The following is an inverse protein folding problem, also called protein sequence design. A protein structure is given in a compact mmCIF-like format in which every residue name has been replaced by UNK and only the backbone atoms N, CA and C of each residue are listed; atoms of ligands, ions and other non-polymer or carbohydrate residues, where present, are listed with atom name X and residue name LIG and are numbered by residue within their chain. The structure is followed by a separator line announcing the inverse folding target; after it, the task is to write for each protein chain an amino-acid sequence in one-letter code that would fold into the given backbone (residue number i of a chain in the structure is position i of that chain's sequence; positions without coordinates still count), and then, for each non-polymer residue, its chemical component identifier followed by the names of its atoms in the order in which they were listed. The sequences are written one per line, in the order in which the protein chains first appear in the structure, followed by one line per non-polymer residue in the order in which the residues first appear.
data_IF_520926361804
#
_entry.id   IF_520926361804
#
_cell.length_a   1.000
_cell.length_b   1.000
_cell.length_c   1.000
_cell.angle_alpha   90.00
_cell.angle_beta   90.00
_cell.angle_gamma   90.00
#
_symmetry.space_group_name_H-M   'P 1'
#
loop_
_entity.id
_entity.type
_entity.pdbx_description
1 polymer ?
#
# COMPACT_ATOMS: atom_id res chain seq x y z
N UNK A 1 -11.87 35.38 -20.22
CA UNK A 1 -11.95 35.48 -18.89
C UNK A 1 -12.28 33.69 -18.48
N UNK A 2 -11.06 32.59 -18.47
CA UNK A 2 -11.33 31.31 -18.02
C UNK A 2 -11.61 31.42 -16.19
N UNK A 3 -12.96 31.29 -16.25
CA UNK A 3 -13.56 31.04 -15.13
C UNK A 3 -12.88 30.07 -14.42
N UNK A 4 -11.87 29.48 -13.81
CA UNK A 4 -11.20 28.53 -13.00
C UNK A 4 -12.45 27.90 -12.08
N UNK A 5 -12.91 26.96 -11.91
CA UNK A 5 -13.65 26.23 -11.24
C UNK A 5 -13.01 26.04 -10.19
N UNK A 6 -13.30 26.61 -9.33
CA UNK A 6 -12.94 26.64 -7.21
C UNK A 6 -12.72 24.57 -6.65
N UNK A 7 -13.91 24.45 -7.83
CA UNK A 7 -13.99 22.92 -7.66
C UNK A 7 -12.99 22.23 -7.35
N UNK A 8 -11.78 21.81 -6.49
CA UNK A 8 -10.71 20.68 -6.55
C UNK A 8 -11.29 19.60 -6.53
N UNK A 9 -11.02 19.32 -7.77
CA UNK A 9 -10.92 17.84 -8.63
C UNK A 9 -10.06 16.82 -7.12
N UNK A 10 -10.72 15.93 -6.46
CA UNK A 10 -10.09 15.06 -5.92
C UNK A 10 -9.46 13.95 -6.84
N UNK A 11 -8.81 13.53 -6.52
CA UNK A 11 -8.19 12.14 -7.33
C UNK A 11 -7.75 11.16 -6.35
N UNK A 12 -7.15 9.63 -6.98
CA UNK A 12 -6.70 8.49 -6.69
C UNK A 12 -5.27 7.84 -6.94
N UNK A 13 -4.55 8.44 -6.11
CA UNK A 13 -2.67 7.57 -6.27
C UNK A 13 -2.41 6.37 -5.30
N UNK A 14 -2.20 5.38 -6.34
CA UNK A 14 -1.70 3.94 -5.57
C UNK A 14 -0.24 3.88 -5.88
N UNK A 15 0.48 4.00 -4.69
CA UNK A 15 1.64 3.16 -4.77
C UNK A 15 1.74 1.62 -3.94
N UNK A 16 2.13 0.91 -4.88
CA UNK A 16 2.13 -0.68 -5.23
C UNK A 16 3.54 -1.08 -5.35
N UNK A 17 3.47 -2.39 -4.49
CA UNK A 17 5.00 -2.96 -4.95
C UNK A 17 5.00 -3.98 -3.60
N UNK A 18 6.36 -5.04 -4.02
CA UNK A 18 6.79 -6.01 -2.70
C UNK A 18 7.03 -5.46 -1.53
N UNK A 19 6.86 -6.39 -0.70
CA UNK A 19 7.97 -5.66 0.39
C UNK A 19 8.98 -5.57 0.42
N UNK A 20 9.28 -4.28 1.62
CA UNK A 20 10.75 -3.73 1.43
C UNK A 20 11.22 -3.10 0.29
N UNK A 21 10.24 -2.43 -0.42
CA UNK A 21 10.43 -1.45 -1.71
C UNK A 21 10.61 0.15 -1.58
N UNK A 22 9.64 0.04 -0.17
CA UNK A 22 9.59 1.69 0.42
C UNK A 22 8.33 2.22 -0.05
N UNK A 23 7.78 1.80 -0.07
CA UNK A 23 5.40 1.52 -0.43
C UNK A 23 5.38 2.67 0.70
N UNK A 24 5.47 2.53 2.39
CA UNK A 24 5.05 3.32 3.15
C UNK A 24 6.00 4.84 3.34
N UNK A 25 7.23 4.53 3.32
CA UNK A 25 8.15 5.50 2.80
C UNK A 25 7.88 6.73 2.04
N UNK A 26 7.31 6.44 0.89
CA UNK A 26 6.99 7.33 -0.43
C UNK A 26 5.54 7.67 -0.07
N UNK A 27 4.66 6.95 0.24
CA UNK A 27 2.92 7.22 1.79
C UNK A 27 3.80 8.30 2.48
N UNK A 28 4.32 8.48 3.14
CA UNK A 28 4.66 9.36 4.12
C UNK A 28 5.57 10.50 3.55
N UNK A 29 6.18 10.08 2.65
CA UNK A 29 6.82 11.48 2.10
C UNK A 29 5.51 11.96 0.89
N UNK A 30 4.88 11.61 0.94
CA UNK A 30 3.48 12.50 0.34
C UNK A 30 2.51 13.17 0.62
N UNK A 31 2.30 12.53 1.90
CA UNK A 31 1.71 13.29 3.09
C UNK A 31 2.31 14.14 3.52
N UNK A 32 3.35 14.21 3.88
CA UNK A 32 4.46 15.16 4.86
C UNK A 32 4.41 16.44 3.53
N UNK A 33 4.40 16.01 2.16
CA UNK A 33 4.61 17.39 1.24
C UNK A 33 3.11 18.04 1.24
N UNK A 34 1.91 17.19 1.74
CA UNK A 34 0.76 17.81 1.74
C UNK A 34 0.52 18.96 3.11
N UNK A 35 1.20 18.23 4.34
CA UNK A 35 1.49 19.08 5.46
C UNK A 35 1.93 20.02 5.32
N UNK A 36 3.33 20.23 4.71
CA UNK A 36 3.91 21.55 3.82
C UNK A 36 3.49 22.59 3.43
N UNK A 37 2.43 21.65 2.65
CA UNK A 37 1.53 22.71 2.07
C UNK A 37 0.37 23.52 2.99
N UNK A 38 0.09 23.01 4.15
CA UNK A 38 -0.95 23.34 5.11
C UNK A 38 -2.32 23.15 5.04
N UNK A 39 -1.89 21.20 3.91
CA UNK A 39 -3.34 20.51 3.83
C UNK A 39 -3.67 19.69 4.69
N UNK A 40 -5.60 19.74 5.23
CA UNK A 40 -5.25 18.58 6.37
C UNK A 40 -5.09 17.38 6.10
N UNK A 41 -4.23 16.41 6.89
CA UNK A 41 -3.98 15.10 6.39
C UNK A 41 -4.95 14.30 7.58
N UNK A 42 -5.41 13.09 7.00
CA UNK A 42 -5.33 12.19 7.92
C UNK A 42 -5.21 10.73 7.31
N UNK A 43 -4.64 9.55 8.24
CA UNK A 43 -4.06 8.68 7.84
C UNK A 43 -5.02 7.28 8.19
N UNK A 44 -5.31 6.32 7.45
CA UNK A 44 -5.63 4.91 8.33
C UNK A 44 -5.39 3.80 7.78
N UNK A 45 -5.45 2.87 8.43
CA UNK A 45 -4.89 1.19 8.03
C UNK A 45 -5.47 0.41 8.95
N UNK A 46 -5.44 -0.86 8.27
CA UNK A 46 -6.32 -1.57 8.83
C UNK A 46 -6.13 -2.42 10.27
N UNK A 47 -7.21 -3.06 11.08
CA UNK A 47 -6.99 -3.03 12.52
C UNK A 47 -5.95 -4.35 12.49
N UNK A 48 -6.30 -5.21 11.45
CA UNK A 48 -5.19 -6.47 11.21
C UNK A 48 -3.81 -6.33 11.21
N UNK A 49 -3.43 -5.24 11.13
CA UNK A 49 -1.67 -4.65 11.40
C UNK A 49 -1.25 -4.96 12.30
N UNK A 50 -0.99 -5.46 13.08
CA UNK A 50 -0.78 -5.08 14.69
C UNK A 50 1.17 -4.93 14.91
N UNK A 51 2.05 -5.02 13.74
CA UNK A 51 3.35 -4.98 13.38
C UNK A 51 3.53 -3.62 14.19
N UNK A 52 3.05 -2.86 14.15
CA UNK A 52 3.70 -1.66 15.31
C UNK A 52 2.37 -1.31 15.98
N UNK A 53 2.89 -0.51 16.60
CA UNK A 53 1.87 0.89 17.79
C UNK A 53 0.60 0.72 17.20
N UNK A 54 -0.32 0.44 17.53
CA UNK A 54 -1.81 1.16 17.34
C UNK A 54 -2.09 2.13 16.67
N UNK A 55 -1.28 3.20 16.82
CA UNK A 55 -1.84 4.51 16.49
C UNK A 55 -0.43 4.96 15.45
N UNK A 56 0.34 4.19 14.99
CA UNK A 56 1.46 4.70 14.16
C UNK A 56 1.74 4.08 12.93
N UNK A 57 1.91 4.97 11.58
CA UNK A 57 2.51 4.30 10.40
C UNK A 57 4.03 4.70 10.30
N UNK A 58 4.99 3.26 10.64
CA UNK A 58 6.22 3.43 10.76
C UNK A 58 6.88 3.39 9.85
N UNK A 59 7.82 4.11 9.02
CA UNK A 59 8.68 3.55 8.02
C UNK A 59 9.71 3.03 8.72
N UNK A 60 10.48 2.13 7.97
CA UNK A 60 11.87 1.67 8.18
C UNK A 60 12.64 2.56 8.94
N UNK A 61 12.87 3.63 8.38
CA UNK A 61 13.40 4.66 9.36
C UNK A 61 12.94 5.49 10.25
N UNK A 62 12.40 4.85 11.10
CA UNK A 62 11.34 5.66 12.15
C UNK A 62 10.63 7.12 11.67
N UNK A 63 10.62 7.46 10.92
CA UNK A 63 9.32 8.09 10.36
C UNK A 63 8.42 7.98 10.70
N UNK A 64 7.77 8.38 11.77
CA UNK A 64 6.41 8.11 12.24
C UNK A 64 5.36 9.07 11.74
N UNK A 65 4.00 9.10 11.36
CA UNK A 65 3.00 9.82 11.05
C UNK A 65 1.69 8.85 12.17
N UNK A 66 1.15 9.61 12.89
CA UNK A 66 -0.47 9.15 13.28
C UNK A 66 -1.32 8.43 12.75
N UNK A 67 -1.96 7.32 12.67
CA UNK A 67 -2.66 6.81 11.49
C UNK A 67 -3.42 6.36 13.13
N UNK A 68 -5.25 6.48 12.16
CA UNK A 68 -6.48 5.34 12.77
C UNK A 68 -6.54 4.17 12.35
N UNK A 69 -6.48 3.19 13.10
CA UNK A 69 -6.55 1.64 12.79
C UNK A 69 -8.16 1.61 12.57
N UNK A 70 -8.74 1.27 11.68
CA UNK A 70 -9.83 0.61 11.54
C UNK A 70 -10.60 -0.75 10.59
N UNK A 71 -11.36 -1.10 11.18
CA UNK A 71 -12.15 -2.73 11.38
C UNK A 71 -12.35 -2.92 9.82
N UNK A 72 -13.36 -2.04 9.27
CA UNK A 72 -13.51 -1.91 7.69
C UNK A 72 -12.83 -0.47 6.94
N UNK A 73 -13.30 -0.91 5.77
CA UNK A 73 -12.97 0.24 4.53
C UNK A 73 -14.48 1.35 4.86
N UNK A 74 -15.58 0.80 5.25
CA UNK A 74 -16.68 1.80 6.24
C UNK A 74 -16.29 2.88 6.85
N UNK A 75 -15.67 2.51 8.08
CA UNK A 75 -15.48 3.53 9.01
C UNK A 75 -14.13 4.58 8.35
N UNK A 76 -13.87 4.57 7.44
CA UNK A 76 -12.92 5.83 6.98
C UNK A 76 -13.71 6.66 6.73
N UNK A 77 -15.08 6.10 5.84
CA UNK A 77 -15.87 7.64 5.39
C UNK A 77 -16.46 7.98 6.53
N UNK A 78 -17.01 7.40 7.72
CA UNK A 78 -17.60 7.97 9.15
C UNK A 78 -16.54 8.94 9.99
N UNK A 79 -15.03 8.42 9.72
CA UNK A 79 -14.35 9.50 10.85
C UNK A 79 -13.49 10.01 9.94
N UNK A 80 -13.57 10.44 8.68
CA UNK A 80 -13.09 11.22 7.65
C UNK A 80 -13.84 12.61 8.04
N UNK A 81 -12.94 13.65 8.41
CA UNK A 81 -13.66 14.65 8.67
C UNK A 81 -13.57 15.85 8.10
N UNK A 82 -13.47 17.36 7.93
CA UNK A 82 -13.00 18.42 7.37
C UNK A 82 -11.22 18.23 6.86
N UNK A 83 -10.82 17.35 5.66
CA UNK A 83 -9.68 16.89 5.50
C UNK A 83 -9.45 17.26 4.09
N UNK A 84 -8.31 17.47 3.51
CA UNK A 84 -7.72 17.75 1.71
C UNK A 84 -7.07 16.36 1.68
N UNK A 85 -6.74 15.53 2.33
CA UNK A 85 -5.92 14.15 2.38
C UNK A 85 -5.88 13.38 2.82
N UNK A 86 -6.29 12.01 2.06
CA UNK A 86 -6.56 10.76 2.98
C UNK A 86 -5.27 10.17 2.85
N UNK A 87 -4.83 9.13 3.31
CA UNK A 87 -3.57 8.06 3.32
C UNK A 87 -3.97 6.64 3.72
N UNK A 88 -4.11 5.93 2.77
CA UNK A 88 -4.66 4.41 3.21
C UNK A 88 -3.23 3.79 3.27
N UNK A 89 -2.77 3.18 4.33
CA UNK A 89 -1.58 2.39 4.14
C UNK A 89 -2.39 0.51 4.45
N UNK A 90 -1.65 -0.26 3.55
CA UNK A 90 -1.82 -1.83 3.82
C UNK A 90 -3.17 -2.53 2.96
N UNK A 91 -3.39 -1.41 2.14
CA UNK A 91 -4.71 -1.52 1.40
C UNK A 91 -4.98 -2.88 1.15
N UNK A 92 -4.27 -3.89 1.05
CA UNK A 92 -4.37 -4.99 0.80
C UNK A 92 -5.51 -6.22 1.78
N UNK A 93 -5.19 -5.67 2.74
CA UNK A 93 -5.81 -6.28 3.82
C UNK A 93 -7.25 -5.33 4.13
N UNK A 94 -7.86 -4.82 3.27
CA UNK A 94 -8.95 -4.06 3.84
C UNK A 94 -10.02 -5.19 2.42
N UNK A 95 -11.36 -4.96 2.79
CA UNK A 95 -12.40 -5.45 2.10
C UNK A 95 -12.84 -4.54 0.31
N UNK A 96 -13.00 -5.36 0.04
CA UNK A 96 -13.03 -4.96 -1.39
C UNK A 96 -14.32 -3.66 -1.74
N UNK A 97 -15.02 -2.97 -0.62
CA UNK A 97 -15.60 -2.30 -0.48
C UNK A 97 -14.82 -0.69 -0.90
N UNK A 98 -13.38 -0.57 0.01
CA UNK A 98 -12.23 0.20 -0.05
C UNK A 98 -12.11 0.89 -1.59
N UNK A 99 -12.92 0.50 -2.44
CA UNK A 99 -12.39 0.75 -4.13
C UNK A 99 -13.71 1.77 -3.92
N UNK A 100 -14.59 1.58 -3.42
CA UNK A 100 -15.98 2.40 -3.09
C UNK A 100 -15.76 3.97 -2.60
N UNK A 101 -15.19 3.49 -1.39
CA UNK A 101 -14.76 4.17 -0.53
C UNK A 101 -13.42 5.37 -0.73
N UNK A 102 -12.67 4.99 -1.39
CA UNK A 102 -11.80 5.93 -2.36
C UNK A 102 -12.25 6.89 -3.61
N UNK A 103 -13.22 5.98 -3.82
CA UNK A 103 -13.93 6.66 -5.43
C UNK A 103 -14.91 8.01 -4.46
N UNK A 104 -15.84 7.78 -3.52
CA UNK A 104 -16.77 8.26 -2.99
C UNK A 104 -15.66 9.91 -2.72
N UNK A 105 -14.15 9.35 -1.62
CA UNK A 105 -13.62 10.42 -1.34
C UNK A 105 -12.92 11.40 -2.41
N UNK A 106 -12.68 10.77 -3.29
CA UNK A 106 -12.27 11.77 -4.66
C UNK A 106 -13.66 12.69 -4.97
N UNK A 107 -14.82 11.52 -5.16
CA UNK A 107 -15.80 12.38 -5.82
C UNK A 107 -16.12 13.79 -5.32
N UNK A 108 -15.45 13.65 -3.40
CA UNK A 108 -15.98 14.71 -2.64
C UNK A 108 -14.82 15.65 -2.54
N UNK A 109 -14.02 15.89 -3.70
CA UNK A 109 -12.77 16.33 -4.02
C UNK A 109 -11.06 16.20 -2.87
N UNK A 110 -11.35 14.77 -2.08
CA UNK A 110 -10.33 14.50 -1.34
C UNK A 110 -9.51 14.28 -2.25
N UNK A 111 -8.27 14.32 -1.95
CA UNK A 111 -7.11 13.43 -2.72
C UNK A 111 -6.42 12.12 -1.65
N UNK A 112 -6.42 11.46 -2.61
CA UNK A 112 -6.15 9.79 -1.80
C UNK A 112 -5.03 9.00 -1.64
N UNK A 113 -4.57 8.97 -1.66
CA UNK A 113 -3.66 8.00 -1.60
C UNK A 113 -2.94 6.52 -1.05
N UNK A 114 -3.15 5.64 -2.01
CA UNK A 114 -3.38 4.32 -1.37
C UNK A 114 -2.00 4.02 -1.28
N UNK A 115 -1.25 3.09 -0.50
CA UNK A 115 -0.13 2.13 -0.43
C UNK A 115 -0.82 0.72 -0.22
N UNK A 116 -0.01 -0.36 -1.22
CA UNK A 116 0.06 -1.93 -0.29
C UNK A 116 0.43 -2.90 -1.39
N UNK A 117 0.45 -3.78 -0.88
CA UNK A 117 0.94 -5.05 -2.04
C UNK A 117 0.25 -5.43 -2.60
N UNK A 118 0.76 -5.03 -4.42
CA UNK A 118 0.39 -5.86 -5.51
C UNK A 118 -0.04 -7.13 -5.68
N UNK A 119 0.87 -7.90 -4.98
CA UNK A 119 0.62 -9.41 -4.99
C UNK A 119 1.18 -10.02 -4.06
N UNK A 120 0.46 -10.76 -3.82
CA UNK A 120 0.82 -12.01 -2.46
C UNK A 120 1.77 -12.55 -2.53
N UNK A 121 2.46 -13.54 -1.52
CA UNK A 121 3.63 -14.44 -1.52
C UNK A 121 3.71 -15.69 -2.42
N UNK A 122 2.79 -16.00 -2.78
CA UNK A 122 2.62 -16.95 -4.64
C UNK A 122 2.39 -16.28 -5.81
N UNK A 123 2.74 -14.68 -6.25
CA UNK A 123 2.76 -14.15 -7.13
C UNK A 123 1.61 -13.64 -7.27
N UNK A 124 0.16 -13.93 -6.81
CA UNK A 124 -0.52 -13.44 -7.23
C UNK A 124 -1.34 -11.96 -6.74
N UNK A 125 -2.59 -11.69 -7.64
CA UNK A 125 -2.82 -10.31 -7.21
C UNK A 125 -3.57 -10.20 -6.02
N UNK A 126 -3.22 -9.09 -5.15
CA UNK A 126 -3.85 -9.38 -3.67
C UNK A 126 -4.51 -8.36 -3.22
N UNK A 127 -5.67 -8.99 -2.50
CA UNK A 127 -7.06 -8.29 -2.05
C UNK A 127 -7.63 -6.83 -3.17
N UNK A 128 -7.65 -5.83 -3.11
CA UNK A 128 -8.55 -4.95 -3.76
C UNK A 128 -7.38 -4.06 -4.54
N UNK A 129 -6.09 -4.66 -3.98
CA UNK A 129 -5.23 -3.59 -5.04
C UNK A 129 -5.56 -3.56 -6.60
N UNK A 130 -5.99 -4.54 -7.43
CA UNK A 130 -6.19 -4.57 -8.84
C UNK A 130 -6.96 -3.67 -9.00
N UNK A 131 -7.95 -3.57 -8.27
CA UNK A 131 -9.40 -2.72 -8.17
C UNK A 131 -8.60 -1.48 -8.40
N UNK A 132 -8.40 -0.92 -7.19
CA UNK A 132 -8.03 0.17 -6.65
C UNK A 132 -6.96 1.16 -7.84
N UNK A 133 -6.02 -0.14 -8.30
CA UNK A 133 -4.66 0.29 -9.63
C UNK A 133 -5.80 0.25 -10.79
N UNK A 134 -6.78 -0.08 -10.92
CA UNK A 134 -8.07 0.08 -12.09
C UNK A 134 -7.93 1.56 -11.97
N UNK A 135 -8.94 2.22 -11.14
CA UNK A 135 -9.68 3.41 -10.68
C UNK A 135 -8.59 4.60 -10.72
N UNK A 136 -7.19 4.10 -10.20
CA UNK A 136 -6.54 5.46 -10.11
C UNK A 136 -6.04 6.54 -10.65
N UNK A 137 -6.07 7.29 -10.61
CA UNK A 137 -5.42 8.40 -12.13
C UNK A 137 -4.53 8.15 -11.79
N UNK A 138 -3.32 8.16 -10.98
CA UNK A 138 -1.85 7.73 -10.99
C UNK A 138 -1.77 6.38 -9.96
N UNK A 139 -0.75 5.85 -10.76
CA UNK A 139 -0.47 4.63 -10.13
C UNK A 139 1.22 4.51 -10.46
N UNK A 140 2.09 4.29 -8.70
CA UNK A 140 3.44 4.02 -8.78
C UNK A 140 3.95 2.97 -8.07
N UNK A 141 4.32 1.98 -9.09
CA UNK A 141 4.62 0.87 -8.64
C UNK A 141 6.05 0.85 -8.91
N UNK A 142 6.97 0.69 -6.92
CA UNK A 142 8.01 0.95 -6.69
C UNK A 142 8.57 -0.10 -6.31
N UNK A 143 9.97 -0.71 -6.47
CA UNK A 143 10.64 -1.79 -6.42
C UNK A 143 11.59 -2.35 -5.07
N UNK A 144 12.05 -2.94 -4.57
CA UNK A 144 12.51 -3.87 -3.66
C UNK A 144 13.98 -4.14 -4.51
N UNK A 145 15.36 -4.01 -4.21
CA UNK A 145 16.52 -4.38 -4.42
C UNK A 145 16.31 -6.53 -4.26
N UNK A 146 16.45 -7.03 -5.23
CA UNK A 146 16.84 -8.37 -5.02
C UNK A 146 17.86 -8.89 -4.50
N UNK A 147 17.64 -9.61 -3.10
CA UNK A 147 18.84 -9.95 -2.52
C UNK A 147 19.82 -11.43 -2.99
N UNK A 148 19.50 -12.32 -4.16
CA UNK A 148 19.79 -12.71 -4.78
C UNK A 148 20.60 -12.57 -6.01
N UNK A 149 20.40 -11.14 -6.38
CA UNK A 149 21.74 -10.43 -7.65
C UNK A 149 21.21 -8.90 -8.11
N UNK A 150 21.13 -8.26 -7.01
CA UNK A 150 20.79 -7.57 -7.25
C UNK A 150 20.07 -6.29 -8.10
N UNK A 151 19.08 -7.15 -9.26
CA UNK A 151 18.30 -6.47 -10.25
C UNK A 151 17.32 -5.84 -8.98
N UNK A 152 16.28 -5.28 -9.79
CA UNK A 152 14.98 -4.92 -9.41
C UNK A 152 13.95 -6.31 -9.32
N UNK A 153 13.53 -6.02 -7.88
CA UNK A 153 12.57 -6.95 -6.83
C UNK A 153 10.96 -6.72 -6.69
N UNK A 154 10.37 -7.57 -7.49
CA UNK A 154 9.00 -7.43 -7.33
C UNK A 154 7.83 -8.55 -6.95
N UNK A 155 8.86 -9.23 -6.32
CA UNK A 155 8.19 -10.71 -5.70
C UNK A 155 8.93 -10.82 -4.14
N UNK A 156 7.35 -11.11 -3.51
CA UNK A 156 7.77 -10.73 -1.86
C UNK A 156 7.90 -12.65 -1.32
N UNK A 157 9.09 -13.05 -1.42
CA UNK A 157 8.64 -14.64 -1.06
C UNK A 157 8.86 -14.78 0.13
N UNK A 158 8.51 -15.73 0.50
CA UNK A 158 8.19 -16.25 2.13
C UNK A 158 9.15 -17.53 1.84
N UNK A 159 9.85 -17.56 3.14
CA UNK A 159 11.03 -18.18 3.61
C UNK A 159 10.32 -19.57 4.95
N UNK A 160 9.20 -19.12 5.02
CA UNK A 160 8.73 -20.47 5.95
C UNK A 160 7.45 -21.54 5.27
N UNK A 161 7.55 -22.28 5.50
CA UNK A 161 6.77 -23.40 4.86
C UNK A 161 5.05 -23.23 5.28
N UNK A 162 5.17 -22.00 5.79
CA UNK A 162 3.38 -21.84 6.37
C UNK A 162 3.21 -21.48 5.11
N UNK A 163 1.41 -21.73 5.06
CA UNK A 163 0.39 -22.26 4.25
C UNK A 163 -0.75 -20.93 4.40
N UNK A 164 -0.72 -20.57 5.78
CA UNK A 164 -1.90 -18.91 6.13
C UNK A 164 -1.48 -18.00 4.77
N UNK A 165 -1.99 -17.51 3.99
CA UNK A 165 -2.29 -16.44 2.73
C UNK A 165 -1.61 -14.90 3.90
N UNK A 166 -2.07 -14.80 5.07
CA UNK A 166 -1.40 -13.62 5.41
C UNK A 166 -0.80 -13.79 7.10
N UNK A 167 0.65 -14.15 6.75
CA UNK A 167 1.62 -14.01 7.68
C UNK A 167 1.74 -12.44 7.76
N UNK A 168 1.36 -11.83 9.40
CA UNK A 168 2.48 -10.58 9.46
C UNK A 168 3.32 -11.02 10.05
N UNK A 169 4.71 -10.72 9.01
CA UNK A 169 6.10 -11.66 9.20
C UNK A 169 6.89 -9.97 8.97
N UNK A 170 7.65 -9.94 9.95
CA UNK A 170 9.14 -9.48 9.78
C UNK A 170 9.88 -10.05 8.76
N UNK A 171 11.37 -8.57 8.99
CA UNK A 171 12.48 -9.02 7.82
C UNK A 171 13.26 -10.64 7.75
N UNK A 172 12.59 -11.16 8.88
CA UNK A 172 13.35 -12.70 8.66
C UNK A 172 12.23 -13.51 8.23
N UNK A 173 10.93 -13.52 7.61
CA UNK A 173 10.02 -14.07 7.26
C UNK A 173 9.89 -14.28 5.59
N UNK A 174 10.45 -13.41 4.70
CA UNK A 174 10.25 -12.74 3.61
C UNK A 174 11.75 -12.33 2.95
N UNK A 175 11.74 -12.57 1.76
CA UNK A 175 12.83 -12.38 1.24
C UNK A 175 12.44 -11.04 0.10
N UNK A 176 13.11 -10.43 -0.75
CA UNK A 176 12.51 -9.58 -2.19
C UNK A 176 13.14 -9.98 -3.01
N UNK A 177 12.63 -10.39 -3.85
CA UNK A 177 13.25 -11.34 -5.19
C UNK A 177 13.07 -11.31 -6.76
N UNK A 178 13.96 -11.06 -7.58
CA UNK A 178 13.17 -10.50 -9.35
C UNK A 178 12.74 -12.44 -9.85
N UNK A 179 11.50 -11.73 -11.08
CA UNK A 179 11.18 -12.56 -11.62
C UNK A 179 12.09 -13.94 -11.66
N UNK A 180 13.45 -13.39 -12.55
CA UNK A 180 14.69 -14.19 -12.46
C UNK A 180 14.81 -15.40 -11.76
N UNK A 181 15.04 -14.99 -10.26
CA UNK A 181 15.38 -15.44 -9.18
C UNK A 181 13.88 -16.72 -8.91
N UNK A 182 12.62 -15.94 -9.28
CA UNK A 182 11.86 -17.03 -8.72
C UNK A 182 11.62 -18.28 -9.59
N UNK A 183 11.86 -17.76 -10.55
CA UNK A 183 11.25 -18.75 -12.14
C UNK A 183 12.65 -19.85 -11.82
N UNK A 184 13.87 -19.26 -11.51
CA UNK A 184 15.30 -20.54 -10.73
C UNK A 184 14.75 -21.50 -9.65
N UNK A 185 13.92 -21.26 -8.71
CA UNK A 185 13.73 -21.90 -7.72
C UNK A 185 12.25 -22.56 -8.54
N UNK A 186 11.50 -22.55 -9.20
CA UNK A 186 10.23 -23.02 -9.16
C UNK A 186 11.01 -24.03 -10.34
N UNK A 187 11.97 -23.73 -11.03
CA UNK A 187 12.72 -25.04 -12.28
C UNK A 187 13.67 -25.47 -11.69
N UNK A 188 14.30 -25.36 -10.07
CA UNK A 188 15.27 -26.46 -9.47
C UNK A 188 13.82 -27.45 -8.73
N UNK A 189 12.43 -27.05 -8.51
CA UNK A 189 11.84 -28.41 -7.76
C UNK A 189 11.14 -29.51 -8.89
N UNK A 190 11.20 -29.26 -10.18
CA UNK A 190 11.14 -29.49 -10.93
C UNK A 190 12.22 -30.72 -11.95
N UNK A 191 13.40 -30.33 -11.17
CA UNK A 191 14.71 -31.32 -11.14
C UNK A 191 14.89 -32.12 -10.53
N UNK A 192 14.18 -32.34 -9.09
CA UNK A 192 14.53 -33.21 -8.31
C UNK A 192 13.67 -34.40 -8.37
N UNK A 193 12.73 -34.67 -9.73
CA UNK A 193 12.33 -35.85 -9.98
C UNK A 193 12.53 -36.82 -10.79
#
# INVERSE_FOLDING_TARGET
MFLESTNRAGWIEVVCGSMFSGKTEELIRRLKRAQFARQKVEIFKPKIDVRYSDEDVVSHDANTIRCTPVENSGNILLLTGDVDVVGIDEAQFFDSNIVSVCKTLADNGIRVIVAGLDMDYTGKPFGPMPDLMAVAEYVTKVHAICVRCGNLAHHSHRLSDNDKLVMLGEKHDYEPICRRSEERRVGKECRSR
#
